data_IF_319643035286
#
_entry.id   IF_319643035286
#
_cell.length_a   1.000
_cell.length_b   1.000
_cell.length_c   1.000
_cell.angle_alpha   90.00
_cell.angle_beta   90.00
_cell.angle_gamma   90.00
#
_symmetry.space_group_name_H-M   'P 1'
#
loop_
_entity.id
_entity.type
_entity.pdbx_description
1 polymer ?
#
# COMPACT_ATOMS: atom_id res chain seq x y z
N UNK A 1 14.48 -14.88 -38.34
CA UNK A 1 15.68 -13.59 -38.06
C UNK A 1 15.61 -13.29 -36.80
N UNK A 2 17.23 -13.93 -36.73
CA UNK A 2 17.90 -14.54 -34.96
C UNK A 2 18.07 -12.87 -35.09
N UNK A 3 18.18 -11.87 -33.72
CA UNK A 3 18.16 -10.98 -33.60
C UNK A 3 19.75 -10.84 -32.54
N UNK A 4 20.35 -9.70 -33.04
CA UNK A 4 21.92 -9.68 -32.97
C UNK A 4 22.27 -9.29 -31.21
N UNK A 5 20.91 -9.72 -29.94
CA UNK A 5 21.19 -9.89 -28.58
C UNK A 5 22.72 -10.27 -28.04
N UNK A 6 22.97 -11.26 -28.63
CA UNK A 6 24.19 -11.68 -27.59
C UNK A 6 25.64 -10.63 -27.47
N UNK A 7 25.54 -10.02 -29.07
CA UNK A 7 26.73 -9.02 -29.50
C UNK A 7 26.41 -7.25 -29.09
N UNK A 8 25.26 -7.02 -28.27
CA UNK A 8 25.42 -5.58 -28.02
C UNK A 8 26.40 -5.46 -26.83
N UNK A 9 27.34 -4.20 -26.71
CA UNK A 9 28.07 -3.87 -25.72
C UNK A 9 27.54 -2.91 -25.00
N UNK A 10 28.23 -2.86 -23.67
CA UNK A 10 28.12 -1.62 -22.96
C UNK A 10 28.11 -0.45 -23.98
N UNK A 11 29.13 0.02 -24.78
CA UNK A 11 29.50 1.22 -25.73
C UNK A 11 28.38 1.46 -26.52
N UNK A 12 27.44 0.11 -27.02
CA UNK A 12 26.59 0.30 -28.02
C UNK A 12 24.89 0.63 -26.96
N UNK A 13 24.81 0.34 -26.10
CA UNK A 13 24.17 1.08 -25.15
C UNK A 13 23.72 2.38 -24.64
N UNK A 14 25.18 2.42 -23.93
CA UNK A 14 25.37 3.83 -23.99
C UNK A 14 25.54 4.96 -25.43
N UNK A 15 25.62 4.67 -26.29
CA UNK A 15 25.57 5.14 -27.40
C UNK A 15 24.26 5.56 -27.38
N UNK A 16 23.29 4.51 -27.72
CA UNK A 16 21.90 4.75 -27.92
C UNK A 16 21.21 5.53 -26.61
N UNK A 17 21.69 4.86 -25.35
CA UNK A 17 21.07 6.34 -24.34
C UNK A 17 21.69 7.84 -24.88
N UNK A 18 22.39 7.58 -24.97
CA UNK A 18 23.28 9.17 -25.41
C UNK A 18 22.76 10.16 -26.54
N UNK A 19 21.29 9.23 -27.20
CA UNK A 19 20.68 10.02 -28.18
C UNK A 19 19.40 10.81 -27.89
N UNK A 20 19.30 10.90 -26.55
CA UNK A 20 18.18 11.14 -25.60
C UNK A 20 18.63 13.25 -25.78
N UNK A 21 20.09 13.40 -25.58
CA UNK A 21 20.31 14.30 -25.12
C UNK A 21 19.96 15.91 -25.99
N UNK A 22 19.45 16.65 -25.67
CA UNK A 22 18.81 17.62 -26.22
C UNK A 22 17.39 17.40 -27.27
N UNK A 23 16.93 16.27 -27.32
CA UNK A 23 15.93 15.94 -28.05
C UNK A 23 14.58 16.68 -27.32
N UNK A 24 13.58 16.76 -28.45
CA UNK A 24 12.05 16.66 -27.84
C UNK A 24 11.34 15.47 -27.25
N UNK A 25 10.47 15.91 -26.34
CA UNK A 25 9.95 15.06 -25.19
C UNK A 25 9.63 13.94 -25.91
N UNK A 26 8.68 14.20 -26.86
CA UNK A 26 8.33 13.08 -27.95
C UNK A 26 9.42 12.20 -28.72
N UNK A 27 10.41 13.04 -29.36
CA UNK A 27 11.71 11.92 -29.25
C UNK A 27 12.23 10.93 -28.14
N UNK A 28 12.30 11.67 -27.34
CA UNK A 28 12.54 10.99 -26.09
C UNK A 28 11.67 9.29 -25.94
N UNK A 29 10.64 10.13 -25.48
CA UNK A 29 10.01 8.84 -25.68
C UNK A 29 9.56 7.65 -26.29
N UNK A 30 9.52 8.30 -27.79
CA UNK A 30 9.71 7.17 -28.62
C UNK A 30 11.61 6.22 -28.64
N UNK A 31 12.28 7.24 -28.33
CA UNK A 31 13.46 6.12 -28.21
C UNK A 31 13.23 5.21 -26.78
N UNK A 32 12.82 5.75 -25.84
CA UNK A 32 12.53 4.59 -24.76
C UNK A 32 11.53 3.83 -25.26
N UNK A 33 10.51 3.98 -25.77
CA UNK A 33 9.53 2.90 -26.30
C UNK A 33 10.62 1.74 -27.08
N UNK A 34 11.62 2.29 -28.01
CA UNK A 34 12.39 1.26 -28.73
C UNK A 34 13.39 0.40 -27.69
N UNK A 35 13.81 1.47 -26.65
CA UNK A 35 14.60 0.85 -25.91
C UNK A 35 13.82 -0.41 -25.08
N UNK A 36 12.89 -0.04 -24.44
CA UNK A 36 12.63 -1.22 -23.63
C UNK A 36 12.01 -2.56 -24.34
N UNK A 37 11.42 -2.17 -25.59
CA UNK A 37 10.97 -3.48 -26.80
C UNK A 37 12.89 -4.20 -27.00
N UNK A 38 13.86 -3.02 -26.83
CA UNK A 38 14.88 -4.09 -27.35
C UNK A 38 15.35 -4.78 -25.93
N UNK A 39 15.15 -4.10 -24.47
CA UNK A 39 16.08 -5.17 -23.44
C UNK A 39 15.04 -6.23 -23.37
N UNK A 40 13.50 -6.19 -23.72
CA UNK A 40 13.10 -7.57 -23.31
C UNK A 40 13.43 -8.45 -23.94
N UNK A 41 15.20 -8.53 -24.51
CA UNK A 41 15.67 -9.43 -25.05
C UNK A 41 17.19 -9.67 -24.90
N UNK A 42 17.29 -8.74 -23.74
CA UNK A 42 18.63 -8.31 -23.33
C UNK A 42 18.88 -9.31 -21.90
N UNK A 43 19.87 -10.21 -22.02
CA UNK A 43 20.57 -10.69 -20.48
C UNK A 43 20.66 -9.75 -19.32
N UNK A 44 20.66 -10.46 -18.13
CA UNK A 44 20.59 -9.66 -17.09
C UNK A 44 22.21 -9.05 -17.17
N UNK A 45 23.07 -8.65 -18.00
CA UNK A 45 24.10 -8.13 -17.39
C UNK A 45 24.22 -7.12 -18.29
N UNK A 46 23.62 -6.77 -19.68
CA UNK A 46 23.28 -6.13 -20.71
C UNK A 46 21.90 -4.73 -20.08
N UNK A 47 20.80 -5.43 -19.25
CA UNK A 47 20.31 -5.14 -18.66
C UNK A 47 20.77 -4.28 -17.65
N UNK A 48 21.12 -4.31 -16.37
CA UNK A 48 21.81 -3.65 -15.55
C UNK A 48 23.17 -2.58 -15.85
N UNK A 49 23.35 -2.77 -17.06
CA UNK A 49 24.22 -1.41 -18.04
C UNK A 49 23.16 -0.49 -18.22
N UNK A 50 22.03 -1.15 -19.01
CA UNK A 50 20.77 0.19 -19.19
C UNK A 50 20.30 0.86 -17.85
N UNK A 51 19.97 -0.02 -16.54
CA UNK A 51 19.91 0.38 -15.33
C UNK A 51 20.76 1.63 -14.92
N UNK A 52 21.92 1.28 -15.21
CA UNK A 52 23.09 2.01 -14.30
C UNK A 52 22.58 3.37 -15.50
N UNK A 53 22.54 3.63 -16.46
CA UNK A 53 22.81 4.98 -17.11
C UNK A 53 21.16 5.53 -16.79
N UNK A 54 19.77 4.67 -16.63
CA UNK A 54 18.79 5.24 -16.20
C UNK A 54 18.79 5.84 -14.61
N UNK A 55 19.45 4.77 -14.31
CA UNK A 55 19.79 5.15 -12.19
C UNK A 55 20.89 6.49 -12.58
N UNK A 56 21.23 6.66 -13.19
CA UNK A 56 22.39 8.30 -13.54
C UNK A 56 21.62 9.16 -13.86
N UNK A 57 20.97 9.36 -14.55
CA UNK A 57 19.94 10.19 -15.47
C UNK A 57 18.93 10.58 -14.08
N UNK A 58 18.36 9.32 -13.62
CA UNK A 58 17.50 9.83 -12.35
C UNK A 58 17.75 10.84 -11.28
N UNK A 59 19.07 10.51 -11.25
CA UNK A 59 19.47 11.77 -10.35
C UNK A 59 19.66 13.49 -10.84
N UNK A 60 20.11 13.91 -12.25
CA UNK A 60 20.29 14.41 -12.58
C UNK A 60 19.27 15.29 -13.38
N UNK A 61 18.31 14.65 -13.69
CA UNK A 61 17.11 14.64 -15.12
C UNK A 61 15.98 15.50 -13.95
N UNK A 62 15.35 16.51 -15.13
CA UNK A 62 13.80 16.89 -13.97
C UNK A 62 13.35 15.62 -14.00
N UNK A 63 12.11 16.34 -13.27
CA UNK A 63 11.01 16.03 -13.18
C UNK A 63 10.35 15.21 -13.98
N UNK A 64 9.72 15.60 -15.18
CA UNK A 64 8.81 15.14 -16.57
C UNK A 64 9.89 13.81 -16.93
N UNK A 65 11.50 14.33 -16.80
CA UNK A 65 11.99 12.45 -17.72
C UNK A 65 11.98 12.07 -16.25
N UNK A 66 12.27 12.24 -15.19
CA UNK A 66 12.22 11.29 -14.03
C UNK A 66 10.57 10.45 -14.30
N UNK A 67 9.77 10.91 -14.40
CA UNK A 67 8.49 10.34 -15.00
C UNK A 67 8.66 9.05 -15.98
N UNK A 68 9.32 9.45 -16.99
CA UNK A 68 9.41 8.56 -18.11
C UNK A 68 10.14 7.61 -17.64
N UNK A 69 11.68 7.86 -17.28
CA UNK A 69 12.60 7.12 -16.59
C UNK A 69 12.31 5.50 -16.08
N UNK A 70 10.84 6.15 -14.91
CA UNK A 70 9.71 5.06 -14.68
C UNK A 70 9.39 4.50 -15.02
N UNK A 71 8.48 5.27 -15.99
CA UNK A 71 7.25 4.30 -17.48
C UNK A 71 8.35 3.40 -17.74
N UNK A 72 9.61 3.73 -18.54
CA UNK A 72 10.70 2.62 -19.31
C UNK A 72 10.75 1.76 -18.17
N UNK A 73 11.25 1.99 -17.32
CA UNK A 73 11.72 0.52 -15.94
C UNK A 73 10.59 -0.32 -16.02
N UNK A 74 9.03 0.12 -15.65
CA UNK A 74 8.31 -0.62 -15.55
C UNK A 74 7.47 -1.24 -16.77
N UNK A 75 7.88 -0.34 -18.01
CA UNK A 75 7.59 -1.44 -19.55
C UNK A 75 8.65 -2.80 -19.27
N UNK A 76 9.85 -2.20 -19.46
CA UNK A 76 11.12 -3.25 -19.16
C UNK A 76 10.62 -4.39 -18.29
N UNK A 77 10.30 -4.02 -17.44
CA UNK A 77 9.89 -5.32 -16.12
C UNK A 77 8.66 -6.20 -16.50
N UNK A 78 7.94 -5.50 -17.37
CA UNK A 78 6.62 -6.27 -17.89
C UNK A 78 7.94 -7.22 -18.92
N UNK A 79 7.71 -6.39 -19.92
CA UNK A 79 8.19 -6.96 -21.06
C UNK A 79 9.75 -8.11 -21.00
N UNK A 80 10.35 -8.15 -20.00
CA UNK A 80 11.59 -9.33 -19.77
C UNK A 80 11.20 -10.36 -19.00
N UNK A 81 11.94 -10.97 -19.16
CA UNK A 81 11.56 -12.62 -18.35
C UNK A 81 12.59 -12.12 -16.67
N UNK A 82 11.79 -13.42 -15.89
CA UNK A 82 11.52 -13.18 -14.19
C UNK A 82 13.14 -12.62 -13.93
N UNK A 83 14.67 -12.95 -14.22
CA UNK A 83 15.23 -12.75 -13.62
C UNK A 83 15.35 -10.57 -13.89
N UNK A 84 15.36 -10.86 -14.65
CA UNK A 84 15.45 -9.50 -15.24
C UNK A 84 14.36 -8.23 -15.02
N UNK A 85 13.11 -9.41 -14.20
CA UNK A 85 11.97 -8.14 -13.71
C UNK A 85 11.70 -8.12 -12.22
N UNK A 86 12.53 -9.46 -11.60
CA UNK A 86 13.26 -9.14 -10.29
C UNK A 86 14.06 -7.95 -9.94
N UNK A 87 15.08 -8.05 -10.72
CA UNK A 87 15.98 -6.64 -10.45
C UNK A 87 15.42 -5.00 -10.93
N UNK A 88 14.35 -5.25 -11.94
CA UNK A 88 13.61 -4.02 -12.33
C UNK A 88 12.94 -3.39 -11.37
N UNK A 89 12.34 -4.66 -10.63
CA UNK A 89 11.52 -4.49 -9.19
C UNK A 89 12.09 -3.88 -7.88
N UNK A 90 12.94 -4.86 -7.87
CA UNK A 90 14.02 -3.60 -6.74
C UNK A 90 14.57 -2.52 -7.10
N UNK A 91 14.93 -2.15 -8.46
CA UNK A 91 15.50 -0.63 -8.53
C UNK A 91 14.38 -0.05 -8.68
N UNK A 92 12.58 -0.51 -9.04
CA UNK A 92 11.74 0.84 -8.78
C UNK A 92 11.49 0.90 -7.10
N UNK A 93 11.34 -0.29 -6.33
CA UNK A 93 11.73 -0.52 -4.62
C UNK A 93 12.20 0.39 -4.21
N UNK A 94 13.72 0.30 -4.46
CA UNK A 94 14.93 1.69 -3.97
C UNK A 94 14.30 2.95 -4.47
N UNK A 95 14.35 3.01 -5.72
CA UNK A 95 13.53 4.49 -6.19
C UNK A 95 12.39 4.91 -5.44
N UNK A 96 11.46 4.06 -5.04
CA UNK A 96 10.26 4.75 -3.90
C UNK A 96 10.78 4.97 -2.80
N UNK A 97 11.83 4.32 -2.20
CA UNK A 97 12.03 4.64 -0.89
C UNK A 97 13.11 6.14 -0.98
N UNK A 98 13.57 6.51 -2.16
CA UNK A 98 14.40 7.80 -2.23
C UNK A 98 13.87 9.04 -1.15
N UNK A 99 14.91 9.51 -0.77
CA UNK A 99 14.39 10.66 -0.10
C UNK A 99 13.56 11.67 -0.88
N UNK A 100 13.06 12.66 -0.18
CA UNK A 100 12.57 13.92 -0.83
C UNK A 100 11.19 13.71 -2.03
N UNK A 101 11.12 12.06 -1.87
CA UNK A 101 9.83 12.14 -3.20
C UNK A 101 8.40 12.86 -2.65
N UNK A 102 8.45 13.68 -3.64
CA UNK A 102 7.18 14.25 -3.92
C UNK A 102 5.79 13.15 -4.27
N UNK A 103 4.60 13.13 -3.67
CA UNK A 103 3.69 12.36 -3.78
C UNK A 103 3.25 11.70 -4.71
N UNK A 104 2.98 12.64 -6.32
CA UNK A 104 3.10 12.47 -7.45
C UNK A 104 3.90 11.21 -8.28
N UNK A 105 5.12 11.27 -7.61
CA UNK A 105 6.09 10.27 -8.39
C UNK A 105 5.71 9.25 -7.76
N UNK A 106 5.59 9.58 -5.90
CA UNK A 106 5.70 7.92 -5.60
C UNK A 106 4.75 7.13 -6.02
N UNK A 107 3.49 8.01 -6.10
CA UNK A 107 2.34 7.20 -6.83
C UNK A 107 2.49 6.47 -8.26
N UNK A 108 2.98 7.22 -9.03
CA UNK A 108 3.72 6.91 -10.53
C UNK A 108 5.00 5.61 -10.07
N UNK A 109 5.78 5.59 -9.10
CA UNK A 109 6.64 4.38 -9.11
C UNK A 109 5.77 3.27 -8.62
N UNK A 110 4.77 3.39 -8.05
CA UNK A 110 4.33 2.48 -7.28
C UNK A 110 3.31 2.01 -8.31
N UNK A 111 2.69 2.66 -8.84
CA UNK A 111 2.01 2.17 -10.05
C UNK A 111 3.03 1.37 -11.07
N UNK A 112 3.76 1.58 -11.76
CA UNK A 112 4.87 0.70 -12.59
C UNK A 112 5.05 -0.06 -12.34
N UNK A 113 5.27 -0.64 -10.65
CA UNK A 113 6.09 -1.71 -9.83
C UNK A 113 4.69 -2.70 -9.61
N UNK A 114 3.36 -2.21 -9.57
CA UNK A 114 2.21 -3.00 -9.34
C UNK A 114 2.46 -3.42 -10.95
N UNK A 115 2.31 -3.15 -11.86
CA UNK A 115 2.03 -3.23 -13.47
C UNK A 115 2.31 -4.44 -13.97
N UNK A 116 4.32 -4.54 -13.38
CA UNK A 116 5.26 -6.17 -13.33
C UNK A 116 4.36 -7.05 -13.38
N UNK A 117 3.07 -7.30 -11.67
CA UNK A 117 2.61 -7.66 -11.13
C UNK A 117 1.32 -8.46 -12.39
N UNK A 118 1.19 -7.50 -13.41
CA UNK A 118 0.16 -7.69 -13.89
C UNK A 118 -0.82 -9.31 -14.59
N UNK A 119 -1.96 -9.27 -14.91
CA UNK A 119 -2.25 -10.79 -15.02
C UNK A 119 -1.77 -11.61 -15.76
N UNK A 120 -1.64 -12.86 -15.43
CA UNK A 120 -1.39 -14.24 -16.26
C UNK A 120 0.31 -14.70 -15.73
N UNK A 121 0.78 -14.16 -14.59
CA UNK A 121 2.21 -14.39 -14.50
C UNK A 121 1.91 -15.16 -13.20
N UNK A 122 1.70 -16.42 -12.86
CA UNK A 122 2.20 -17.05 -11.54
C UNK A 122 3.09 -16.97 -11.49
N UNK A 123 4.49 -16.93 -12.19
CA UNK A 123 5.68 -17.63 -11.56
C UNK A 123 5.62 -16.27 -10.37
N UNK A 124 5.92 -15.31 -10.65
CA UNK A 124 5.68 -13.82 -10.06
C UNK A 124 4.69 -14.21 -8.66
N UNK A 125 4.15 -15.25 -8.35
CA UNK A 125 3.05 -15.49 -7.03
C UNK A 125 4.15 -15.33 -5.76
N UNK A 126 4.98 -15.82 -5.67
CA UNK A 126 6.35 -16.12 -4.63
C UNK A 126 7.08 -14.35 -4.40
N UNK A 127 7.25 -13.88 -5.93
CA UNK A 127 7.82 -12.40 -5.58
C UNK A 127 6.88 -11.30 -4.95
N UNK A 128 5.44 -11.51 -5.50
CA UNK A 128 4.86 -11.16 -4.66
C UNK A 128 4.33 -10.99 -3.24
N UNK A 129 4.74 -12.10 -2.89
CA UNK A 129 4.51 -12.48 -1.19
C UNK A 129 6.06 -11.95 -0.86
N UNK A 130 6.93 -11.96 -1.58
CA UNK A 130 8.73 -11.13 -0.80
C UNK A 130 8.15 -9.50 -0.88
N UNK A 131 7.37 -9.09 -1.42
CA UNK A 131 7.52 -7.95 -1.71
C UNK A 131 6.26 -7.13 -0.32
N UNK A 132 5.21 -8.25 -0.80
CA UNK A 132 4.44 -8.06 0.77
C UNK A 132 5.09 -7.92 1.69
N UNK A 133 6.21 -8.67 1.85
CA UNK A 133 6.59 -9.13 3.24
C UNK A 133 8.03 -7.84 3.53
N UNK A 134 8.46 -7.27 2.60
CA UNK A 134 8.93 -5.91 2.54
C UNK A 134 7.77 -4.51 3.06
N UNK A 135 6.90 -4.66 2.51
CA UNK A 135 5.80 -3.60 2.90
C UNK A 135 5.68 -4.03 4.60
N UNK A 136 5.31 -5.14 5.23
CA UNK A 136 5.62 -5.44 6.59
C UNK A 136 6.43 -4.60 7.00
N UNK A 137 7.50 -5.26 6.62
CA UNK A 137 9.16 -4.73 7.01
C UNK A 137 9.11 -3.30 7.46
N UNK A 138 8.79 -2.49 6.52
CA UNK A 138 8.21 -0.97 6.10
C UNK A 138 7.33 -0.61 7.00
N UNK A 139 6.25 -0.87 7.71
CA UNK A 139 5.24 -0.77 8.48
C UNK A 139 5.87 -1.17 9.61
N UNK A 140 6.98 -2.02 10.33
CA UNK A 140 7.33 -1.76 11.74
C UNK A 140 8.16 -1.04 12.11
N UNK A 141 8.81 -0.29 10.67
CA UNK A 141 10.11 0.69 10.99
C UNK A 141 9.30 1.87 11.24
N UNK A 142 9.30 2.47 12.32
CA UNK A 142 8.97 3.86 12.53
C UNK A 142 9.45 4.65 11.70
N UNK A 143 9.56 5.06 10.59
CA UNK A 143 10.53 5.25 9.18
C UNK A 143 9.36 5.81 8.76
N UNK A 144 9.48 7.13 8.04
CA UNK A 144 8.75 7.74 6.91
C UNK A 144 8.16 6.94 5.98
N UNK A 145 7.71 5.73 5.77
CA UNK A 145 7.60 4.89 4.94
C UNK A 145 6.32 4.01 5.37
N UNK A 146 5.85 4.51 6.23
CA UNK A 146 4.60 3.64 6.79
C UNK A 146 3.07 4.18 5.96
N UNK A 147 2.93 5.26 5.49
CA UNK A 147 1.60 4.46 4.88
C UNK A 147 2.00 4.53 3.68
N UNK A 148 3.04 4.56 2.17
CA UNK A 148 3.22 4.26 1.33
C UNK A 148 3.01 2.42 1.33
N UNK A 149 3.72 1.98 2.80
CA UNK A 149 3.84 0.61 2.62
C UNK A 149 2.44 -0.07 2.87
N UNK A 150 1.82 0.42 3.74
CA UNK A 150 0.04 0.12 3.53
C UNK A 150 -0.56 -0.15 2.72
N UNK A 151 -1.28 1.16 1.38
CA UNK A 151 -1.30 1.17 0.59
C UNK A 151 -0.80 0.84 -0.95
N UNK A 152 0.57 0.47 -0.82
CA UNK A 152 1.05 -0.36 -1.60
C UNK A 152 0.67 -2.56 -1.44
N UNK A 153 0.76 -2.66 0.17
CA UNK A 153 0.52 -3.97 0.71
C UNK A 153 -0.79 -4.45 0.12
N UNK A 154 -1.90 -2.91 0.69
CA UNK A 154 -3.49 -2.78 -0.23
C UNK A 154 -3.60 -3.89 -1.83
N UNK A 155 -2.50 -3.14 -2.18
CA UNK A 155 -2.79 -2.95 -3.68
C UNK A 155 -2.18 -3.92 -4.37
N UNK A 156 -1.02 -4.57 -4.00
CA UNK A 156 0.21 -5.94 -3.72
C UNK A 156 -1.46 -7.51 -3.70
N UNK A 157 -2.40 -6.98 -2.68
CA UNK A 157 -3.30 -8.36 -2.15
C UNK A 157 -4.26 -7.95 -3.00
N UNK A 158 -4.48 -7.14 -3.47
CA UNK A 158 -6.03 -6.58 -4.37
C UNK A 158 -5.79 -6.61 -6.39
N UNK A 159 -4.51 -6.14 -6.25
CA UNK A 159 -3.93 -6.33 -8.33
C UNK A 159 -4.66 -7.46 -8.85
N UNK A 160 -4.29 -9.08 -8.52
CA UNK A 160 -5.11 -10.00 -8.70
C UNK A 160 -6.60 -10.99 -8.50
N UNK A 161 -7.58 -10.02 -8.11
CA UNK A 161 -8.65 -10.33 -7.86
C UNK A 161 -9.80 -10.10 -8.99
N UNK A 162 -9.49 -10.78 -9.79
CA UNK A 162 -10.74 -11.22 -10.90
C UNK A 162 -11.51 -12.08 -10.39
N UNK A 163 -12.10 -11.70 -9.32
CA UNK A 163 -13.70 -12.54 -9.17
C UNK A 163 -13.23 -14.23 -9.01
N UNK A 164 -12.41 -14.74 -8.87
CA UNK A 164 -11.96 -16.24 -8.83
C UNK A 164 -10.68 -16.41 -7.38
N UNK A 165 -10.93 -15.83 -6.36
CA UNK A 165 -9.98 -15.49 -5.26
C UNK A 165 -8.99 -17.49 -5.25
N UNK A 166 -7.65 -16.99 -5.72
CA UNK A 166 -6.93 -18.60 -5.29
C UNK A 166 -6.87 -18.60 -3.53
N UNK A 167 -6.38 -20.14 -3.53
CA UNK A 167 -5.88 -20.30 -2.82
C UNK A 167 -4.21 -19.96 -1.79
N UNK A 168 -3.78 -19.75 -2.80
CA UNK A 168 -2.47 -18.83 -2.20
C UNK A 168 -2.66 -17.69 -1.75
N UNK A 169 -3.70 -16.96 -2.15
CA UNK A 169 -3.98 -15.98 -1.18
C UNK A 169 -4.25 -15.73 -0.35
N UNK A 170 -5.16 -16.59 0.02
CA UNK A 170 -5.55 -17.25 1.23
C UNK A 170 -4.48 -17.55 2.37
N UNK A 171 -3.53 -17.86 1.73
CA UNK A 171 -2.42 -19.34 2.96
C UNK A 171 -1.57 -17.52 2.65
N UNK A 172 -1.56 -16.44 1.92
CA UNK A 172 -0.28 -15.15 1.84
C UNK A 172 -0.94 -13.87 2.73
N UNK A 173 -2.18 -14.15 2.75
CA UNK A 173 -3.26 -13.09 4.38
C UNK A 173 -2.97 -13.91 5.74
N UNK A 174 -3.26 -15.36 5.52
CA UNK A 174 -3.35 -16.19 6.79
C UNK A 174 -1.59 -16.02 7.16
N UNK A 175 -0.78 -16.26 6.49
CA UNK A 175 0.82 -16.18 6.76
C UNK A 175 1.11 -14.24 7.34
N UNK A 176 0.80 -13.77 6.83
CA UNK A 176 1.09 -11.86 6.92
C UNK A 176 0.46 -11.63 8.77
N UNK A 177 -1.29 -12.40 8.73
CA UNK A 177 -1.86 -12.20 9.83
C UNK A 177 -1.32 -12.92 10.80
N UNK A 178 -1.07 -14.16 10.69
CA UNK A 178 -0.48 -15.02 11.95
C UNK A 178 0.62 -14.86 12.14
N UNK A 179 1.86 -14.94 11.16
CA UNK A 179 2.91 -15.11 11.40
C UNK A 179 3.63 -14.11 11.79
N UNK A 180 3.03 -12.93 11.12
CA UNK A 180 3.62 -11.63 11.02
C UNK A 180 2.78 -10.61 12.14
N UNK A 181 1.69 -11.16 12.36
CA UNK A 181 1.09 -10.27 13.54
C UNK A 181 0.56 -9.07 12.74
N UNK A 182 0.08 -8.99 11.30
CA UNK A 182 -0.24 -7.65 10.52
C UNK A 182 -1.31 -7.29 11.00
N UNK A 183 -2.22 -7.38 11.90
CA UNK A 183 -3.35 -6.64 12.12
C UNK A 183 -2.83 -6.06 13.56
N UNK A 184 -1.99 -6.42 14.68
CA UNK A 184 -1.46 -5.48 15.80
C UNK A 184 -0.38 -4.49 15.60
N UNK A 185 0.15 -4.24 13.96
CA UNK A 185 1.11 -3.84 13.23
C UNK A 185 0.21 -2.97 13.01
N UNK A 186 -1.08 -3.19 12.28
CA UNK A 186 -1.65 -1.69 11.07
C UNK A 186 -2.02 -1.29 12.56
N UNK A 187 -3.08 -1.76 13.75
CA UNK A 187 -3.40 -0.63 14.94
C UNK A 187 -2.69 -0.08 15.36
N UNK A 188 -1.34 -0.67 16.17
CA UNK A 188 -0.31 0.34 16.45
C UNK A 188 0.37 1.36 15.95
N UNK A 189 0.08 0.68 14.60
CA UNK A 189 0.74 2.01 13.51
C UNK A 189 -0.33 3.04 13.42
N UNK A 190 -1.50 3.10 13.44
CA UNK A 190 -2.56 3.88 13.38
C UNK A 190 -2.46 5.24 14.73
N UNK A 191 -2.27 4.12 15.47
CA UNK A 191 -2.42 4.83 17.12
C UNK A 191 -0.73 5.59 17.01
N UNK A 192 0.10 5.05 16.59
CA UNK A 192 1.48 5.99 16.41
C UNK A 192 1.27 7.20 15.43
N UNK A 193 0.94 7.14 14.31
CA UNK A 193 0.52 8.04 13.94
C UNK A 193 0.30 9.29 14.14
N UNK A 194 -1.39 8.84 15.04
CA UNK A 194 -2.41 10.09 15.78
C UNK A 194 -1.49 10.66 16.44
N UNK A 195 -1.03 9.69 17.21
CA UNK A 195 0.44 10.80 18.34
C UNK A 195 1.11 11.67 17.66
N UNK A 196 1.69 11.18 16.89
CA UNK A 196 2.63 12.01 16.19
C UNK A 196 2.14 12.99 15.38
N UNK A 197 0.77 13.47 14.57
CA UNK A 197 0.46 14.19 14.27
C UNK A 197 -0.19 15.36 15.15
N UNK A 198 -0.42 14.56 16.20
CA UNK A 198 -0.97 15.24 17.62
C UNK A 198 -0.09 15.65 18.15
N UNK A 199 1.02 15.56 18.12
CA UNK A 199 2.54 16.26 19.06
C UNK A 199 3.34 17.10 17.81
N UNK A 200 3.08 16.93 16.68
CA UNK A 200 3.34 18.08 15.48
C UNK A 200 2.30 19.18 15.80
N UNK A 201 1.09 19.21 15.76
CA UNK A 201 0.13 20.17 15.57
C UNK A 201 -0.20 20.91 17.18
N UNK A 202 0.48 20.29 17.89
CA UNK A 202 -0.06 20.81 19.62
C UNK A 202 -1.88 20.75 19.67
N UNK A 203 -2.50 19.33 19.34
CA UNK A 203 -3.64 19.32 19.16
C UNK A 203 -4.53 20.07 18.17
N UNK A 204 -4.08 20.11 17.38
CA UNK A 204 -4.91 21.71 15.99
C UNK A 204 -4.68 20.37 15.00
N UNK A 205 -5.43 19.05 15.35
CA UNK A 205 -5.23 18.27 14.28
C UNK A 205 -6.38 18.26 13.40
N UNK A 206 -6.60 18.54 11.68
CA UNK A 206 -7.43 18.55 10.78
C UNK A 206 -7.42 17.45 9.77
N UNK A 207 -8.17 16.95 9.50
CA UNK A 207 -8.28 16.19 7.93
C UNK A 207 -7.08 16.30 7.04
N UNK A 208 -6.82 17.62 6.93
CA UNK A 208 -6.01 18.08 5.86
C UNK A 208 -4.59 18.36 6.28
N UNK A 209 -4.00 17.68 7.79
CA UNK A 209 -3.16 17.90 8.36
C UNK A 209 -1.96 16.05 7.61
N UNK A 210 -0.92 16.76 7.31
CA UNK A 210 0.03 16.03 7.34
C UNK A 210 0.59 15.03 7.90
N UNK A 211 0.57 14.38 7.76
CA UNK A 211 1.10 12.63 8.66
C UNK A 211 2.81 13.34 8.16
N UNK A 212 3.10 12.58 6.92
CA UNK A 212 4.63 12.43 7.32
C UNK A 212 4.81 13.03 5.73
N UNK A 213 4.52 14.29 5.26
CA UNK A 213 3.85 15.30 4.25
C UNK A 213 3.79 14.73 2.89
N UNK A 214 3.10 13.83 2.77
CA UNK A 214 2.88 13.47 1.71
C UNK A 214 1.04 13.04 2.23
N UNK A 215 0.82 12.37 3.08
CA UNK A 215 -0.75 11.60 3.30
C UNK A 215 -1.03 12.49 4.00
N UNK A 216 -2.14 12.76 4.00
CA UNK A 216 -3.07 13.52 5.31
C UNK A 216 -3.64 12.42 6.57
N UNK A 217 -4.15 13.49 7.17
CA UNK A 217 -4.59 12.44 8.46
C UNK A 217 -5.79 11.70 7.92
N UNK A 218 -6.46 12.10 7.27
CA UNK A 218 -7.59 11.50 6.76
C UNK A 218 -7.25 10.60 5.88
N UNK A 219 -6.70 10.55 4.78
CA UNK A 219 -5.95 9.29 4.38
C UNK A 219 -5.46 8.12 5.40
N UNK A 220 -4.67 9.02 5.70
CA UNK A 220 -3.97 7.59 7.02
C UNK A 220 -4.61 6.85 8.00
N UNK A 221 -5.85 7.62 8.61
CA UNK A 221 -6.99 6.33 8.72
C UNK A 221 -7.99 5.86 7.72
N UNK A 222 -8.17 6.35 6.61
CA UNK A 222 -8.61 5.91 5.55
C UNK A 222 -7.84 4.22 5.39
N UNK A 223 -6.39 4.49 4.72
CA UNK A 223 -5.73 3.38 4.29
C UNK A 223 -5.44 2.12 5.34
N UNK A 224 -5.28 2.73 6.65
CA UNK A 224 -5.34 1.59 7.65
C UNK A 224 -6.46 0.56 8.08
N UNK A 225 -7.82 1.78 7.84
CA UNK A 225 -9.15 0.77 7.84
C UNK A 225 -9.32 -0.25 6.79
N UNK A 226 -9.00 0.68 5.48
CA UNK A 226 -9.58 -0.34 4.57
C UNK A 226 -8.81 -1.55 4.40
N UNK A 227 -7.29 -1.38 4.61
CA UNK A 227 -6.78 -2.68 4.61
C UNK A 227 -7.06 -3.76 5.57
N UNK A 228 -7.17 -2.76 6.90
CA UNK A 228 -7.84 -4.26 7.39
C UNK A 228 -9.21 -4.22 7.50
N UNK A 229 -9.98 -4.29 6.93
CA UNK A 229 -11.70 -4.78 6.83
C UNK A 229 -11.36 -5.68 5.31
N UNK A 230 -10.11 -5.28 4.22
CA UNK A 230 -9.82 -5.90 2.62
C UNK A 230 -9.44 -7.47 4.09
N UNK A 231 -8.45 -7.79 4.79
CA UNK A 231 -7.89 -8.26 5.39
C UNK A 231 -8.96 -9.58 6.36
N UNK A 232 -9.62 -8.89 6.83
CA UNK A 232 -11.03 -9.72 7.95
C UNK A 232 -11.85 -10.43 6.82
N UNK A 233 -11.91 -9.59 5.51
CA UNK A 233 -12.68 -10.08 4.63
C UNK A 233 -12.57 -11.05 3.63
N UNK A 234 -11.43 -11.27 3.16
CA UNK A 234 -10.61 -11.84 2.65
C UNK A 234 -10.26 -12.73 2.87
N UNK A 235 -9.16 -12.76 4.24
CA UNK A 235 -8.93 -13.68 4.78
C UNK A 235 -10.44 -14.56 5.91
N UNK A 236 -11.23 -14.03 5.93
CA UNK A 236 -12.52 -15.14 6.51
C UNK A 236 -11.93 -14.85 7.95
N UNK A 237 -11.69 -14.00 8.19
CA UNK A 237 -11.20 -13.66 9.89
C UNK A 237 -11.82 -12.70 10.90
N UNK A 238 -11.80 -13.62 11.79
CA UNK A 238 -12.83 -12.41 12.81
C UNK A 238 -11.61 -11.64 13.52
N UNK A 239 -11.98 -10.30 13.93
CA UNK A 239 -11.62 -9.36 14.92
C UNK A 239 -11.97 -9.84 15.97
N UNK A 240 -10.71 -10.26 16.76
CA UNK A 240 -10.88 -10.89 18.44
C UNK A 240 -11.08 -9.11 18.98
N UNK A 241 -11.65 -9.75 20.53
CA UNK A 241 -11.94 -8.91 21.82
C UNK A 241 -11.04 -7.58 21.62
N UNK A 242 -9.42 -8.40 22.27
CA UNK A 242 -8.10 -7.88 22.17
C UNK A 242 -8.01 -6.25 20.85
N UNK A 243 -7.82 -6.70 20.00
CA UNK A 243 -7.58 -6.13 18.99
C UNK A 243 -8.95 -5.26 18.71
N UNK A 244 -9.92 -5.38 18.91
CA UNK A 244 -11.27 -4.82 18.69
C UNK A 244 -11.33 -3.21 19.70
N UNK A 245 -10.85 -4.07 20.98
CA UNK A 245 -10.50 -3.05 22.37
C UNK A 245 -9.26 -2.19 21.75
N UNK A 246 -8.31 -2.42 21.42
CA UNK A 246 -7.02 -1.65 20.86
C UNK A 246 -7.41 -0.46 19.87
N UNK A 247 -8.48 -1.10 18.60
CA UNK A 247 -8.97 -0.06 17.70
C UNK A 247 -9.79 0.92 18.03
N UNK A 248 -10.46 0.49 19.05
CA UNK A 248 -11.58 1.31 19.93
C UNK A 248 -10.84 2.60 20.48
N UNK A 249 -9.84 2.24 21.38
CA UNK A 249 -9.07 2.64 22.08
C UNK A 249 -8.43 3.90 21.42
N UNK A 250 -8.10 3.49 20.12
CA UNK A 250 -7.59 4.27 19.31
C UNK A 250 -8.15 5.36 18.62
N UNK A 251 -9.56 5.07 18.21
CA UNK A 251 -10.14 6.01 17.46
C UNK A 251 -11.30 6.74 18.27
N UNK A 252 -11.79 6.33 19.31
CA UNK A 252 -12.99 6.60 19.83
C UNK A 252 -12.88 7.19 20.94
N UNK A 253 -11.56 6.44 22.21
CA UNK A 253 -11.69 6.93 23.32
C UNK A 253 -10.28 7.83 23.65
N UNK A 254 -9.72 7.66 22.60
CA UNK A 254 -8.12 8.39 23.47
C UNK A 254 -7.97 9.98 23.46
N UNK A 255 -7.92 10.69 23.91
CA UNK A 255 -7.82 11.69 24.58
C UNK A 255 -7.53 12.95 23.38
N UNK A 256 -6.74 12.33 22.56
CA UNK A 256 -6.18 12.95 20.97
C UNK A 256 -6.67 12.81 19.85
N UNK A 257 -8.47 11.89 20.04
CA UNK A 257 -8.88 11.84 19.10
C UNK A 257 -9.78 13.29 18.11
N UNK A 258 -9.68 13.41 17.03
CA UNK A 258 -10.79 14.71 16.79
C UNK A 258 -12.15 13.92 16.36
N UNK A 259 -13.19 14.65 16.23
CA UNK A 259 -14.67 14.34 16.12
C UNK A 259 -14.60 13.49 14.73
N UNK A 260 -13.26 14.04 14.05
CA UNK A 260 -13.73 13.08 12.44
C UNK A 260 -12.71 11.46 12.63
N UNK A 261 -11.86 11.54 13.29
CA UNK A 261 -11.40 10.30 14.22
C UNK A 261 -12.47 9.42 14.38
N UNK A 262 -13.07 9.81 15.25
CA UNK A 262 -14.50 9.22 16.09
C UNK A 262 -15.37 8.42 15.27
N UNK A 263 -16.07 9.39 14.07
CA UNK A 263 -16.97 9.69 13.28
C UNK A 263 -16.68 8.44 12.05
N UNK A 264 -15.27 8.53 11.74
CA UNK A 264 -14.48 7.33 10.93
C UNK A 264 -14.67 6.05 11.65
N UNK A 265 -14.12 6.08 12.86
CA UNK A 265 -14.02 5.14 13.92
C UNK A 265 -15.39 4.21 14.13
N UNK A 266 -16.36 4.91 13.94
CA UNK A 266 -17.82 4.18 14.36
C UNK A 266 -18.31 3.79 13.33
N UNK A 267 -18.05 4.34 11.98
CA UNK A 267 -18.47 4.30 10.46
C UNK A 267 -17.79 2.84 10.37
N UNK A 268 -17.07 2.63 10.59
CA UNK A 268 -15.83 1.29 10.46
C UNK A 268 -16.25 0.49 11.23
N UNK A 269 -16.62 0.19 12.54
CA UNK A 269 -17.42 -0.76 13.36
C UNK A 269 -18.38 -0.94 12.84
N UNK A 270 -19.52 -0.14 12.17
CA UNK A 270 -20.72 -0.56 11.97
C UNK A 270 -21.05 -1.29 10.71
N UNK A 271 -19.90 -0.87 9.81
CA UNK A 271 -19.71 -1.18 8.48
C UNK A 271 -18.77 -2.79 8.44
N UNK A 272 -18.57 -2.89 9.46
CA UNK A 272 -17.49 -4.82 9.77
C UNK A 272 -18.00 -4.74 10.82
N UNK A 273 -19.14 -4.78 11.26
CA UNK A 273 -20.09 -5.83 12.41
C UNK A 273 -19.68 -7.35 12.01
N UNK A 274 -20.55 -7.72 10.96
CA UNK A 274 -20.10 -8.97 10.81
C UNK A 274 -18.66 -9.61 10.46
N UNK A 275 -17.81 -8.94 10.81
CA UNK A 275 -16.36 -9.26 10.27
C UNK A 275 -15.66 -8.78 12.66
N UNK A 276 -16.77 -9.09 13.15
CA UNK A 276 -16.43 -8.86 14.60
C UNK A 276 -16.57 -10.43 15.06
N UNK A 277 -15.87 -10.92 16.18
CA UNK A 277 -16.38 -11.89 16.50
C UNK A 277 -17.13 -11.37 17.67
N UNK A 278 -18.52 -13.07 17.65
CA UNK A 278 -19.53 -12.06 18.39
C UNK A 278 -19.17 -11.47 20.06
N UNK A 279 -18.15 -12.50 20.72
CA UNK A 279 -17.61 -12.02 22.01
C UNK A 279 -17.11 -10.48 21.87
N UNK A 280 -16.16 -9.75 20.99
CA UNK A 280 -16.12 -8.53 20.48
C UNK A 280 -17.42 -7.56 20.39
N UNK A 281 -18.76 -8.01 19.57
CA UNK A 281 -19.56 -7.15 19.76
C UNK A 281 -20.57 -6.76 21.01
N UNK A 282 -20.84 -7.88 21.90
CA UNK A 282 -21.45 -7.96 23.12
C UNK A 282 -20.33 -7.13 23.93
N UNK A 283 -19.13 -7.29 24.08
CA UNK A 283 -18.33 -6.74 25.27
C UNK A 283 -17.65 -4.90 25.09
N UNK A 284 -17.66 -4.74 23.07
CA UNK A 284 -17.71 -3.40 22.83
C UNK A 284 -19.06 -2.69 23.78
N UNK A 285 -20.14 -3.67 23.19
CA UNK A 285 -21.38 -3.00 23.64
C UNK A 285 -21.84 -2.80 24.79
N UNK A 286 -21.49 -3.60 25.52
CA UNK A 286 -22.12 -3.58 26.92
C UNK A 286 -20.99 -2.61 27.80
N UNK A 287 -19.76 -2.55 27.34
CA UNK A 287 -18.28 -2.11 28.08
C UNK A 287 -18.77 -0.40 27.96
N UNK A 288 -18.54 -0.70 26.75
CA UNK A 288 -18.17 1.09 26.30
C UNK A 288 -18.94 2.14 25.05
N UNK A 289 -19.92 1.34 24.72
CA UNK A 289 -21.61 1.91 24.07
C UNK A 289 -22.49 2.45 24.87
N UNK A 290 -22.75 1.33 26.14
CA UNK A 290 -23.72 1.66 27.32
C UNK A 290 -22.82 2.61 28.47
N UNK A 291 -21.96 2.68 28.09
CA UNK A 291 -21.46 4.01 29.03
C UNK A 291 -21.22 5.49 28.28
N UNK A 292 -21.41 5.60 27.36
CA UNK A 292 -21.20 6.70 26.47
C UNK A 292 -22.31 7.68 27.06
N UNK A 293 -21.83 8.91 26.82
CA UNK A 293 -22.77 9.99 27.50
C UNK A 293 -23.60 9.88 26.32
N UNK A 294 -25.02 10.29 26.91
CA UNK A 294 -26.30 10.43 25.66
C UNK A 294 -26.10 11.95 25.58
N UNK A 295 -25.18 13.01 25.64
CA UNK A 295 -25.57 14.63 25.88
C UNK A 295 -24.10 14.63 24.74
N UNK A 296 -23.32 13.95 24.20
CA UNK A 296 -22.66 13.75 23.32
C UNK A 296 -22.61 12.77 21.85
N UNK A 297 -23.64 12.26 22.15
CA UNK A 297 -24.11 10.97 20.78
C UNK A 297 -24.21 11.59 19.50
N UNK A 298 -23.21 11.40 18.33
CA UNK A 298 -23.66 11.76 17.16
C UNK A 298 -25.01 11.05 16.62
N UNK A 299 -24.99 11.70 15.62
CA UNK A 299 -26.22 10.51 14.90
C UNK A 299 -25.02 8.95 14.36
N UNK A 300 -24.11 9.04 14.44
CA UNK A 300 -23.32 7.80 13.99
C UNK A 300 -23.70 7.12 15.26
N UNK A 301 -23.06 7.82 16.80
CA UNK A 301 -23.16 6.60 17.29
C UNK A 301 -24.56 5.97 17.45
N UNK A 302 -25.36 7.04 17.63
CA UNK A 302 -27.42 6.09 17.50
C UNK A 302 -27.00 5.25 16.43
N UNK A 303 -27.14 5.42 15.07
CA UNK A 303 -26.76 3.53 14.49
C UNK A 303 -25.93 3.13 14.73
N UNK A 304 -24.65 3.31 15.41
CA UNK A 304 -23.88 2.15 15.77
C UNK A 304 -24.98 1.30 16.89
N UNK A 305 -25.62 2.07 18.00
CA UNK A 305 -25.95 1.64 19.34
C UNK A 305 -27.14 0.98 18.74
N UNK A 306 -28.12 1.42 17.79
CA UNK A 306 -29.76 0.63 17.13
C UNK A 306 -29.33 -0.65 16.72
N UNK A 307 -28.14 -0.63 15.59
CA UNK A 307 -27.78 -1.74 15.14
C UNK A 307 -27.29 -2.75 16.02
N UNK A 308 -26.38 -2.34 17.18
CA UNK A 308 -25.98 -3.66 18.04
C UNK A 308 -27.24 -4.33 19.19
N UNK A 309 -28.30 -2.84 18.88
CA UNK A 309 -29.55 -3.64 19.81
C UNK A 309 -30.30 -4.24 19.09
N UNK A 310 -30.39 -4.22 17.78
CA UNK A 310 -31.59 -5.01 16.99
C UNK A 310 -30.61 -6.11 16.67
N UNK A 311 -29.63 -6.73 16.33
CA UNK A 311 -28.67 -7.87 16.38
C UNK A 311 -28.69 -8.64 17.92
N UNK A 312 -28.72 -7.87 18.89
CA UNK A 312 -28.96 -8.57 20.16
C UNK A 312 -30.52 -9.15 20.07
N UNK A 313 -31.46 -8.72 19.51
CA UNK A 313 -32.58 -9.02 20.00
C UNK A 313 -33.28 -10.21 18.78
N UNK A 314 -32.85 -9.53 17.68
CA UNK A 314 -33.04 -10.69 16.38
C UNK A 314 -32.86 -11.92 17.09
N UNK A 315 -31.53 -12.16 17.94
CA UNK A 315 -30.91 -13.15 18.45
C UNK A 315 -31.30 -13.89 19.36
N UNK A 316 -32.61 -13.42 20.45
CA UNK A 316 -33.14 -13.82 21.44
C UNK A 316 -34.08 -14.58 20.77
N UNK A 317 -34.76 -15.04 19.61
CA UNK A 317 -35.77 -15.49 19.05
C UNK A 317 -35.63 -16.61 18.27
N UNK A 318 -34.70 -17.86 18.62
CA UNK A 318 -34.57 -19.07 18.11
C UNK A 318 -33.72 -19.64 19.25
#
# INVERSE_FOLDING_TARGET
MDFIAPKILKEDIQTIWKMQHGRSLVAVDHLFTLIASAAAKFNLQQLNYLIEFICNSWKIETILIQEKLVELLGTIGRECQKDSAVRVLDILWDMAHSDRLGRSMLDHILHYHLRIFSEGRSPYDALKRDYCLKCMSDLQRKQGWLLPAIKHLYDLLHHDSTNTFKRTDEDLISLLVHKHDLISALIQSLSTCQLDVWNKTHGHVTIDTLVDGRYTHEESIKNHLDLLSFLLKKGNLYLILKRSEELWDTLITNEHVSLFDHELGLNWFITCSEDLNRESQIALFEKRVSKLNPIYLTSKDVKYIGFNFDTRFSNKAI
#
